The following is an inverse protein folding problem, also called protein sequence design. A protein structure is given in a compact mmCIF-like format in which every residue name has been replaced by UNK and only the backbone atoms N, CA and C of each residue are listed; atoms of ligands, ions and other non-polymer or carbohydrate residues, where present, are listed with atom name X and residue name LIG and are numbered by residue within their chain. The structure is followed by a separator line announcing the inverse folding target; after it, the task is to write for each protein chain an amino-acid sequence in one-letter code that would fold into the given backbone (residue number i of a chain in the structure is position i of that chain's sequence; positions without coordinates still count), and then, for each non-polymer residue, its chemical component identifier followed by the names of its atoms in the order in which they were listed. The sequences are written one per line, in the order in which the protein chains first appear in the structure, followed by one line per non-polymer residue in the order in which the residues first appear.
data_IF_046337919357
#
_entry.id   IF_046337919357
#
_cell.length_a   1.000
_cell.length_b   1.000
_cell.length_c   1.000
_cell.angle_alpha   90.00
_cell.angle_beta   90.00
_cell.angle_gamma   90.00
#
_symmetry.space_group_name_H-M   'P 1'
#
loop_
_entity.id
_entity.type
_entity.pdbx_description
1 polymer ?
#
# COMPACT_ATOMS: atom_id res chain seq x y z
N UNK A 1 -23.55 13.04 1.81
CA UNK A 1 -22.63 13.61 2.86
C UNK A 1 -21.16 13.14 2.40
N UNK A 2 -20.64 13.84 2.13
CA UNK A 2 -19.01 14.08 1.44
C UNK A 2 -18.12 13.61 2.93
N UNK A 3 -17.67 12.78 2.89
CA UNK A 3 -15.95 12.96 3.76
C UNK A 3 -15.05 13.27 3.60
N UNK A 4 -14.40 13.98 4.21
CA UNK A 4 -13.42 15.14 3.92
C UNK A 4 -12.03 14.57 3.86
N UNK A 5 -11.02 15.09 2.91
CA UNK A 5 -9.74 14.45 2.74
C UNK A 5 -8.54 16.06 2.43
N UNK A 6 -7.22 15.24 2.43
CA UNK A 6 -6.64 16.02 2.55
C UNK A 6 -5.52 16.00 1.21
N UNK A 7 -4.21 16.86 1.23
CA UNK A 7 -3.75 16.94 0.39
C UNK A 7 -2.25 17.86 0.19
N UNK A 8 -0.69 17.87 -0.13
CA UNK A 8 0.49 17.19 0.04
C UNK A 8 1.66 17.94 -1.59
N UNK A 9 2.82 18.47 -0.74
CA UNK A 9 3.75 19.03 -1.21
C UNK A 9 5.10 18.50 -0.84
N UNK A 10 6.73 18.34 -1.80
CA UNK A 10 7.62 17.22 -2.07
C UNK A 10 9.05 17.70 -2.33
N UNK A 11 9.90 16.84 -1.42
CA UNK A 11 11.47 16.83 -1.92
C UNK A 11 11.78 15.69 -0.85
N UNK A 12 12.46 14.72 -1.64
CA UNK A 12 13.66 13.67 -1.29
C UNK A 12 14.06 12.84 -0.08
N UNK A 13 14.79 12.13 0.65
CA UNK A 13 15.83 11.19 -0.28
C UNK A 13 16.70 9.80 0.83
N UNK A 14 17.26 8.96 0.44
CA UNK A 14 18.05 7.89 0.97
C UNK A 14 17.72 6.75 1.54
N UNK A 15 18.29 5.52 1.41
CA UNK A 15 18.93 4.36 1.91
C UNK A 15 17.97 4.22 3.25
N UNK A 16 17.21 2.54 3.22
CA UNK A 16 18.19 1.71 3.92
C UNK A 16 17.26 0.26 3.61
N UNK A 17 17.62 -0.97 3.46
CA UNK A 17 17.54 -2.53 3.55
C UNK A 17 16.31 -3.48 4.50
N UNK A 18 15.57 -3.54 2.93
CA UNK A 18 14.23 -4.40 3.26
C UNK A 18 14.32 -5.67 4.32
N UNK A 19 13.12 -5.92 4.27
CA UNK A 19 12.46 -7.81 4.62
C UNK A 19 11.81 -8.01 3.37
N UNK A 20 11.47 -9.23 3.47
CA UNK A 20 10.56 -9.65 2.25
C UNK A 20 9.59 -11.37 2.86
N UNK A 21 8.86 -11.13 2.04
CA UNK A 21 8.12 -12.91 2.17
C UNK A 21 7.62 -12.89 0.38
N UNK A 22 7.36 -14.35 0.02
CA UNK A 22 7.22 -14.79 -1.60
C UNK A 22 6.75 -15.79 -1.49
N UNK A 23 4.79 -15.48 -2.12
CA UNK A 23 4.38 -16.61 -2.89
C UNK A 23 5.09 -17.68 -3.54
N UNK A 24 5.46 -18.78 -3.17
CA UNK A 24 6.51 -19.69 -4.26
C UNK A 24 6.00 -20.95 -4.04
N UNK A 25 5.64 -21.69 -4.78
CA UNK A 25 5.90 -22.95 -5.28
C UNK A 25 7.18 -23.23 -6.60
N UNK A 26 8.07 -23.15 -5.64
CA UNK A 26 9.53 -23.77 -5.76
C UNK A 26 10.23 -23.20 -7.21
N UNK A 27 10.53 -22.66 -7.90
CA UNK A 27 11.82 -22.34 -8.35
C UNK A 27 12.81 -21.30 -8.50
N UNK A 28 14.02 -21.50 -8.82
CA UNK A 28 15.03 -20.30 -8.61
C UNK A 28 14.85 -19.67 -9.58
N UNK A 29 15.12 -18.03 -8.76
CA UNK A 29 15.60 -16.63 -9.39
C UNK A 29 17.23 -16.29 -7.93
N UNK A 30 18.03 -15.36 -8.93
CA UNK A 30 18.92 -15.42 -7.77
C UNK A 30 20.03 -14.79 -8.92
N UNK A 31 20.89 -13.14 -8.58
CA UNK A 31 21.43 -12.04 -9.35
C UNK A 31 20.77 -11.48 -10.32
N UNK A 32 20.40 -9.66 -9.77
CA UNK A 32 21.40 -9.08 -9.60
C UNK A 32 20.60 -7.87 -8.56
N UNK A 33 21.39 -7.83 -6.85
CA UNK A 33 21.51 -6.57 -6.28
C UNK A 33 23.30 -6.40 -5.77
N UNK A 34 23.06 -5.50 -6.95
CA UNK A 34 24.46 -4.51 -7.37
C UNK A 34 24.45 -3.66 -7.71
N UNK A 35 23.47 -2.43 -6.69
CA UNK A 35 24.09 -0.99 -6.80
C UNK A 35 23.18 -0.46 -5.57
N UNK A 36 23.45 0.14 -4.57
CA UNK A 36 22.86 0.86 -3.23
C UNK A 36 22.23 -0.07 -2.21
N UNK A 37 23.25 -0.36 -0.96
CA UNK A 37 22.87 -0.25 0.14
C UNK A 37 21.69 -1.40 0.62
N UNK A 38 21.68 -2.30 -0.02
CA UNK A 38 20.22 -2.87 0.26
C UNK A 38 20.55 -4.28 1.20
N UNK A 39 19.81 -4.74 2.11
CA UNK A 39 20.62 -5.95 3.12
C UNK A 39 20.67 -7.13 2.05
N UNK A 40 22.43 -7.53 2.70
CA UNK A 40 22.74 -8.85 2.37
C UNK A 40 21.90 -10.34 2.21
N UNK A 41 20.55 -10.04 3.30
CA UNK A 41 19.96 -11.63 3.47
C UNK A 41 18.23 -11.01 2.83
N UNK A 42 17.31 -11.03 2.27
CA UNK A 42 15.89 -11.35 2.15
C UNK A 42 16.20 -12.73 2.82
N UNK A 43 15.10 -13.31 3.76
CA UNK A 43 14.21 -14.10 4.13
C UNK A 43 12.91 -14.31 3.20
N UNK A 44 12.51 -15.66 3.03
CA UNK A 44 11.30 -16.15 1.71
C UNK A 44 10.84 -17.15 2.77
N UNK A 45 9.61 -17.16 2.89
CA UNK A 45 9.07 -18.17 3.27
C UNK A 45 7.29 -17.75 2.49
N UNK A 46 6.89 -19.00 2.59
CA UNK A 46 5.42 -19.31 1.50
C UNK A 46 4.62 -18.83 2.88
N UNK A 47 3.24 -18.56 2.09
CA UNK A 47 2.67 -17.72 2.94
C UNK A 47 1.71 -18.90 3.87
N UNK A 48 1.76 -20.27 3.53
CA UNK A 48 1.20 -21.57 4.42
C UNK A 48 2.41 -21.83 5.57
N UNK A 49 3.61 -21.88 5.23
CA UNK A 49 4.92 -22.14 6.42
C UNK A 49 4.66 -21.42 7.35
N UNK A 50 3.96 -21.43 8.12
CA UNK A 50 3.60 -20.63 9.25
C UNK A 50 5.58 -20.77 10.37
N UNK A 51 5.86 -21.81 10.06
CA UNK A 51 6.85 -21.81 10.98
C UNK A 51 8.54 -21.40 10.51
N UNK A 52 8.30 -20.58 9.40
CA UNK A 52 9.50 -20.16 8.53
C UNK A 52 8.87 -18.64 8.56
N UNK A 53 7.66 -18.58 8.49
CA UNK A 53 6.86 -16.68 8.87
C UNK A 53 7.41 -16.64 10.62
N UNK A 54 7.16 -17.49 11.59
CA UNK A 54 7.31 -17.28 13.04
C UNK A 54 8.71 -17.10 13.32
N UNK A 55 9.52 -17.96 12.61
CA UNK A 55 10.78 -17.79 12.83
C UNK A 55 11.75 -16.25 12.34
N UNK A 56 10.99 -16.28 11.24
CA UNK A 56 11.43 -14.67 10.43
C UNK A 56 11.14 -14.03 11.50
N UNK A 57 9.94 -14.17 11.72
CA UNK A 57 9.40 -12.65 12.45
C UNK A 57 10.13 -12.50 13.92
N UNK A 58 10.43 -13.73 14.67
CA UNK A 58 10.89 -13.23 15.79
C UNK A 58 12.19 -13.05 16.10
N UNK A 59 13.17 -14.05 14.77
CA UNK A 59 14.41 -12.58 14.50
C UNK A 59 14.32 -11.71 14.49
N UNK A 60 13.23 -10.81 13.65
CA UNK A 60 13.34 -9.54 12.74
C UNK A 60 12.51 -8.50 14.17
N UNK A 61 11.32 -8.95 14.94
CA UNK A 61 11.03 -8.14 15.50
C UNK A 61 11.31 -7.89 16.84
N UNK A 62 12.56 -8.30 17.18
CA UNK A 62 13.10 -8.25 18.97
C UNK A 62 13.23 -6.76 19.01
N UNK A 63 14.03 -5.84 18.56
CA UNK A 63 13.99 -4.37 18.58
C UNK A 63 13.39 -3.50 17.70
N UNK A 64 12.11 -4.18 17.39
CA UNK A 64 11.07 -3.31 16.97
C UNK A 64 9.78 -2.46 17.99
N UNK A 65 9.36 -2.01 17.10
CA UNK A 65 7.99 -1.93 17.79
C UNK A 65 6.62 -2.11 17.15
N UNK A 66 6.48 -1.86 15.70
CA UNK A 66 5.62 -1.61 14.55
C UNK A 66 5.91 -3.08 13.74
N UNK A 67 4.86 -3.52 13.01
CA UNK A 67 4.97 -4.64 11.84
C UNK A 67 3.93 -4.06 11.17
N UNK A 68 4.74 -3.70 9.57
CA UNK A 68 4.29 -3.71 8.23
C UNK A 68 3.88 -4.75 6.92
N UNK A 69 3.00 -5.11 6.81
CA UNK A 69 2.69 -5.86 5.70
C UNK A 69 2.35 -5.02 3.69
N UNK A 70 3.20 -5.06 3.43
CA UNK A 70 3.46 -4.12 2.16
C UNK A 70 3.00 -4.92 0.65
N UNK A 71 1.24 -4.93 0.60
CA UNK A 71 0.95 -5.60 -0.53
C UNK A 71 1.18 -4.80 -2.14
N UNK A 72 1.65 -5.28 -3.29
CA UNK A 72 1.95 -5.04 -4.60
C UNK A 72 1.07 -5.23 -5.10
N UNK A 73 0.90 -3.82 -6.19
CA UNK A 73 0.16 -3.98 -7.46
C UNK A 73 -0.57 -4.96 -8.64
N UNK A 74 -0.93 -5.22 -9.46
CA UNK A 74 -0.51 -5.76 -10.54
C UNK A 74 0.82 -5.31 -11.28
N UNK A 75 1.76 -5.91 -11.55
CA UNK A 75 3.04 -5.83 -11.85
C UNK A 75 2.80 -6.52 -13.93
N UNK A 76 2.53 -5.63 -14.46
CA UNK A 76 2.83 -5.82 -16.05
C UNK A 76 4.34 -6.52 -16.28
N UNK A 77 4.63 -6.61 -17.93
CA UNK A 77 5.52 -6.94 -18.02
C UNK A 77 6.62 -6.05 -17.83
N UNK A 78 6.56 -5.12 -17.09
CA UNK A 78 8.01 -3.79 -16.90
C UNK A 78 8.13 -4.13 -15.46
N UNK A 79 8.92 -5.14 -15.35
CA UNK A 79 9.06 -5.55 -13.60
C UNK A 79 10.16 -4.54 -13.29
N UNK A 80 9.68 -3.14 -12.93
CA UNK A 80 10.14 -2.35 -11.73
C UNK A 80 10.21 -2.27 -10.61
N UNK A 81 10.94 -3.02 -9.68
CA UNK A 81 10.69 -3.07 -8.12
C UNK A 81 10.18 -2.24 -7.36
N UNK A 82 8.62 -1.29 -7.53
CA UNK A 82 8.45 -0.33 -7.18
C UNK A 82 8.55 -0.39 -5.70
N UNK A 83 8.22 -1.47 -4.85
CA UNK A 83 8.28 -1.86 -3.82
C UNK A 83 10.04 -1.26 -2.76
N UNK A 84 10.85 -1.28 -3.43
CA UNK A 84 12.11 -0.69 -2.81
C UNK A 84 11.85 0.33 -2.19
N UNK A 85 10.84 1.54 -2.78
CA UNK A 85 11.12 2.47 -2.20
C UNK A 85 10.14 2.79 -0.84
N UNK A 86 9.13 1.63 -0.72
CA UNK A 86 8.85 1.57 0.51
C UNK A 86 9.37 1.02 1.57
N UNK A 87 10.03 -0.64 0.91
CA UNK A 87 11.51 -0.70 2.01
C UNK A 87 12.34 -0.23 2.52
N UNK A 88 12.90 0.67 1.19
CA UNK A 88 13.91 1.84 2.18
C UNK A 88 13.82 2.86 2.58
N UNK A 89 12.50 2.71 3.06
CA UNK A 89 11.55 3.96 3.66
C UNK A 89 11.55 3.39 5.49
N UNK A 90 10.70 2.32 5.18
CA UNK A 90 10.57 1.89 6.69
C UNK A 90 12.08 1.41 7.65
N UNK A 91 12.63 0.69 6.41
CA UNK A 91 14.24 0.62 7.14
C UNK A 91 15.10 1.66 7.22
N UNK A 92 14.48 2.76 6.81
CA UNK A 92 15.58 3.64 7.04
C UNK A 92 15.09 4.14 8.63
N UNK A 93 13.78 4.26 9.19
CA UNK A 93 13.41 4.23 10.35
C UNK A 93 13.86 3.63 11.57
N UNK A 94 13.86 2.60 11.10
CA UNK A 94 14.59 1.58 11.78
C UNK A 94 13.39 0.84 12.99
N UNK A 95 12.05 1.58 12.88
CA UNK A 95 11.56 1.22 13.88
C UNK A 95 10.70 -0.25 13.84
N UNK A 96 10.07 -0.13 12.47
CA UNK A 96 8.96 -1.15 12.08
C UNK A 96 9.83 -2.88 11.51
N UNK A 97 9.14 -3.72 11.76
CA UNK A 97 9.46 -5.21 10.80
C UNK A 97 8.62 -4.73 9.61
N UNK A 98 8.77 -4.78 8.37
CA UNK A 98 8.84 -4.86 6.95
C UNK A 98 8.56 -6.29 6.37
N UNK A 99 7.30 -6.59 6.78
CA UNK A 99 6.90 -7.87 4.68
C UNK A 99 6.63 -7.75 4.05
N UNK A 100 6.88 -8.32 2.80
CA UNK A 100 6.24 -7.71 1.63
C UNK A 100 5.55 -9.12 1.09
N UNK A 101 4.17 -8.99 0.89
CA UNK A 101 3.59 -9.96 0.25
C UNK A 101 3.17 -10.42 -1.92
N UNK A 102 4.42 -10.54 -1.82
CA UNK A 102 4.62 -10.83 -3.13
C UNK A 102 4.13 -11.93 -3.86
N UNK A 103 3.00 -11.62 -4.58
CA UNK A 103 2.22 -12.43 -5.58
C UNK A 103 2.40 -12.64 -6.80
N UNK A 104 3.47 -12.04 -7.28
CA UNK A 104 4.09 -11.81 -9.23
C UNK A 104 4.25 -12.99 -9.73
N UNK A 105 4.11 -14.01 -8.66
CA UNK A 105 4.25 -15.16 -9.30
C UNK A 105 2.20 -15.88 -9.64
N UNK A 106 1.93 -14.99 -9.35
CA UNK A 106 0.40 -15.65 -9.98
C UNK A 106 -0.33 -14.83 -11.07
N UNK A 107 0.29 -13.38 -11.27
CA UNK A 107 -0.13 -12.81 -12.36
C UNK A 107 -0.67 -13.53 -13.83
N UNK A 108 -1.25 -13.72 -14.30
CA UNK A 108 -1.94 -14.33 -15.36
C UNK A 108 -2.05 -13.93 -16.73
N UNK A 109 -2.12 -12.49 -16.81
CA UNK A 109 -2.22 -11.56 -17.99
C UNK A 109 -4.16 -10.93 -18.17
N UNK A 110 -5.02 -12.19 -17.11
CA UNK A 110 -6.30 -12.01 -17.02
C UNK A 110 -7.07 -11.46 -16.53
N UNK A 111 -7.81 -10.00 -16.78
CA UNK A 111 -8.26 -8.86 -16.07
C UNK A 111 -9.94 -10.22 -15.34
N UNK A 112 -10.12 -10.56 -15.72
CA UNK A 112 -11.48 -11.72 -15.20
C UNK A 112 -11.04 -12.49 -14.18
N UNK A 113 -9.71 -13.22 -14.51
CA UNK A 113 -9.77 -14.06 -12.92
C UNK A 113 -8.74 -13.49 -12.08
N UNK A 114 -8.62 -11.67 -12.20
CA UNK A 114 -7.81 -10.95 -11.43
C UNK A 114 -8.77 -10.95 -10.23
N UNK A 115 -10.48 -11.14 -10.31
CA UNK A 115 -11.37 -10.96 -9.67
C UNK A 115 -10.74 -11.92 -8.10
N UNK A 116 -11.46 -13.03 -9.08
CA UNK A 116 -11.07 -14.40 -8.06
C UNK A 116 -9.59 -14.64 -7.41
N UNK A 117 -8.78 -14.24 -8.14
CA UNK A 117 -7.59 -14.31 -7.51
C UNK A 117 -7.01 -13.44 -6.47
N UNK A 118 -7.73 -12.36 -6.57
CA UNK A 118 -7.48 -11.35 -5.41
C UNK A 118 -8.30 -11.60 -4.03
N UNK A 119 -9.46 -12.50 -4.44
CA UNK A 119 -10.26 -13.01 -3.01
C UNK A 119 -9.37 -14.12 -2.83
N UNK A 120 -9.07 -14.72 -3.40
CA UNK A 120 -7.99 -16.28 -2.99
C UNK A 120 -6.80 -16.03 -2.19
N UNK A 121 -5.87 -14.40 -2.94
CA UNK A 121 -5.18 -14.50 -2.12
C UNK A 121 -5.18 -14.00 -0.71
N UNK A 122 -6.53 -13.26 -0.50
CA UNK A 122 -6.93 -12.79 0.52
C UNK A 122 -7.38 -13.53 1.81
N UNK A 123 -7.71 -14.65 1.31
CA UNK A 123 -8.28 -15.47 1.83
C UNK A 123 -7.03 -16.91 2.79
N UNK A 124 -6.37 -17.32 1.44
CA UNK A 124 -5.18 -18.17 1.89
C UNK A 124 -4.24 -17.16 3.04
N UNK A 125 -4.02 -15.89 2.63
CA UNK A 125 -3.38 -15.18 3.75
C UNK A 125 -3.83 -14.70 5.26
N UNK A 126 -5.55 -14.55 5.09
CA UNK A 126 -6.08 -14.42 6.15
C UNK A 126 -6.24 -15.83 6.94
N UNK A 127 -6.60 -16.84 6.82
CA UNK A 127 -6.31 -17.95 6.91
C UNK A 127 -4.79 -18.04 7.51
N UNK A 128 -3.47 -17.96 7.19
CA UNK A 128 -2.48 -17.93 7.79
C UNK A 128 -2.23 -16.83 8.84
N UNK A 129 -3.13 -15.48 9.06
CA UNK A 129 -2.77 -14.67 9.84
C UNK A 129 -3.74 -14.75 11.52
N UNK A 130 -4.73 -15.86 10.75
CA UNK A 130 -5.41 -16.19 11.61
C UNK A 130 -5.29 -17.41 12.62
N UNK A 131 -4.09 -17.67 11.95
CA UNK A 131 -3.30 -19.52 12.77
C UNK A 131 -2.26 -18.59 13.52
N UNK A 132 -1.67 -17.73 13.17
CA UNK A 132 -0.64 -16.82 13.75
C UNK A 132 -1.31 -16.01 14.96
N UNK A 133 -2.38 -15.20 14.88
CA UNK A 133 -2.80 -14.71 15.79
C UNK A 133 -3.26 -16.13 17.02
N UNK A 134 -3.56 -17.33 16.52
CA UNK A 134 -4.00 -18.14 17.40
C UNK A 134 -2.93 -18.95 17.98
N UNK A 135 -1.72 -18.17 17.67
CA UNK A 135 -0.56 -18.62 18.42
C UNK A 135 -0.30 -17.72 19.41
N UNK A 136 -0.42 -16.94 19.49
CA UNK A 136 -0.81 -15.62 20.40
C UNK A 136 0.21 -14.71 19.58
N UNK A 137 0.53 -14.29 18.26
CA UNK A 137 1.15 -13.28 17.61
C UNK A 137 -0.08 -12.61 17.69
N UNK A 138 0.20 -10.86 17.55
CA UNK A 138 -0.09 -9.58 18.41
C UNK A 138 -1.17 -9.07 16.48
N UNK A 139 -1.24 -10.00 15.47
CA UNK A 139 -1.21 -10.01 14.31
C UNK A 139 -2.00 -8.99 13.86
N UNK A 140 -3.67 -8.55 14.54
CA UNK A 140 -4.58 -7.00 14.79
C UNK A 140 -3.71 -6.18 15.09
N UNK A 141 -2.48 -5.47 15.11
CA UNK A 141 -1.85 -4.60 15.54
C UNK A 141 -0.80 -4.67 14.05
N UNK A 142 -0.84 -5.10 13.21
CA UNK A 142 -0.25 -4.98 11.72
C UNK A 142 -0.63 -4.17 10.91
N UNK A 143 -0.19 -3.41 10.46
CA UNK A 143 -0.53 -2.82 9.40
C UNK A 143 -0.24 -2.92 8.28
N UNK A 144 -1.52 -3.32 7.54
CA UNK A 144 -1.21 -3.66 6.21
C UNK A 144 -1.52 -2.33 5.20
N UNK A 145 -0.86 -2.33 3.61
CA UNK A 145 -0.86 -1.22 3.03
C UNK A 145 -0.60 -1.99 1.65
N UNK A 146 -1.89 -1.91 1.19
CA UNK A 146 -1.83 -2.22 -0.54
C UNK A 146 -1.09 -1.36 -1.15
N UNK A 147 -1.14 -1.52 -2.48
CA UNK A 147 -1.35 -0.86 -3.82
C UNK A 147 -1.96 -1.20 -4.58
N UNK A 148 -2.56 -0.45 -5.49
CA UNK A 148 -3.58 -0.71 -6.87
C UNK A 148 -4.32 -1.99 -6.68
N UNK A 149 -4.11 -2.92 -7.04
CA UNK A 149 -4.56 -4.41 -6.71
C UNK A 149 -5.00 -4.85 -5.43
N UNK A 150 -3.55 -4.46 -4.50
CA UNK A 150 -2.87 -5.08 -3.65
C UNK A 150 -4.04 -4.31 -2.37
N UNK A 151 -4.29 -3.24 -2.71
CA UNK A 151 -5.19 -2.69 -1.93
C UNK A 151 -6.53 -3.39 -1.63
N UNK A 152 -7.06 -4.07 -2.66
CA UNK A 152 -8.42 -5.47 -2.46
C UNK A 152 -7.91 -6.28 -1.62
N UNK A 153 -6.63 -6.72 -2.60
CA UNK A 153 -5.91 -7.96 -1.21
C UNK A 153 -5.94 -7.36 -0.06
N UNK A 154 -5.50 -6.38 0.41
CA UNK A 154 -5.18 -6.02 2.01
C UNK A 154 -7.10 -5.72 2.46
N UNK A 155 -7.72 -5.30 2.15
CA UNK A 155 -9.79 -5.77 2.14
C UNK A 155 -9.71 -6.68 2.52
N UNK A 156 -9.56 -7.50 1.52
CA UNK A 156 -10.33 -9.33 1.93
C UNK A 156 -9.25 -9.84 2.75
N UNK A 157 -8.29 -9.87 3.21
CA UNK A 157 -7.16 -9.87 4.21
C UNK A 157 -8.12 -9.72 5.69
N UNK A 158 -8.25 -8.66 5.82
CA UNK A 158 -8.95 -7.60 6.47
C UNK A 158 -10.39 -7.99 6.72
N UNK A 159 -11.04 -8.61 5.69
CA UNK A 159 -12.59 -9.17 5.85
C UNK A 159 -12.58 -10.59 6.07
N UNK A 160 -11.86 -11.31 6.09
CA UNK A 160 -11.92 -12.95 6.09
C UNK A 160 -11.06 -13.30 7.22
N UNK A 161 -9.95 -12.37 8.23
CA UNK A 161 -9.25 -12.58 9.24
C UNK A 161 -10.62 -12.73 10.49
N UNK A 162 -10.34 -13.23 11.30
CA UNK A 162 -10.81 -13.35 12.55
C UNK A 162 -10.50 -12.37 13.92
N UNK A 163 -10.21 -11.42 13.52
CA UNK A 163 -9.86 -9.87 14.43
C UNK A 163 -10.16 -9.09 13.25
N UNK A 164 -10.23 -8.02 13.79
CA UNK A 164 -10.37 -6.58 13.38
C UNK A 164 -8.55 -6.08 13.09
N UNK A 165 -7.93 -5.28 11.73
CA UNK A 165 -6.66 -4.83 11.67
C UNK A 165 -7.04 -3.70 12.42
N UNK A 166 -6.11 -3.34 13.42
CA UNK A 166 -5.93 -1.90 13.84
C UNK A 166 -6.21 -0.69 12.25
N UNK A 167 -5.23 -0.83 11.43
CA UNK A 167 -5.08 0.14 10.29
C UNK A 167 -4.64 -0.79 8.97
N UNK A 168 -5.39 -0.31 7.74
CA UNK A 168 -5.15 -0.88 6.56
C UNK A 168 -5.01 0.65 5.50
N UNK A 169 -4.14 0.81 4.51
CA UNK A 169 -3.92 1.52 3.61
C UNK A 169 -3.92 1.47 2.35
N UNK A 170 -4.97 1.97 1.74
CA UNK A 170 -4.82 1.94 0.41
C UNK A 170 -3.74 3.07 -0.72
N UNK A 171 -3.26 2.56 -1.57
CA UNK A 171 -2.32 3.26 -2.04
C UNK A 171 -2.63 3.14 -3.57
N UNK A 172 -3.33 4.47 -4.27
CA UNK A 172 -4.02 4.27 -5.11
C UNK A 172 -5.11 3.27 -5.55
N UNK A 173 -6.20 3.27 -5.05
CA UNK A 173 -7.09 1.79 -5.51
C UNK A 173 -7.27 1.67 -6.83
N UNK A 174 -6.95 0.63 -6.85
CA UNK A 174 -7.57 -0.10 -8.46
C UNK A 174 -8.96 0.00 -8.70
N UNK A 175 -9.50 1.06 -9.73
CA UNK A 175 -10.91 1.33 -9.96
C UNK A 175 -11.48 0.16 -11.01
N UNK A 176 -10.59 -0.58 -12.16
CA UNK A 176 -11.18 -1.15 -13.03
C UNK A 176 -12.41 -2.15 -12.72
N UNK A 177 -12.12 -3.27 -11.93
CA UNK A 177 -13.33 -4.36 -11.49
C UNK A 177 -13.77 -4.30 -10.74
N UNK A 178 -13.06 -3.90 -9.52
CA UNK A 178 -13.51 -4.12 -7.82
C UNK A 178 -14.58 -2.90 -7.62
N UNK A 179 -15.06 -2.12 -8.33
CA UNK A 179 -16.20 -1.36 -7.81
C UNK A 179 -17.28 -1.98 -8.73
N UNK A 180 -17.60 -3.04 -9.32
CA UNK A 180 -18.61 -3.15 -10.44
C UNK A 180 -19.27 -4.50 -9.52
N UNK A 181 -20.29 -4.88 -10.66
CA UNK A 181 -21.05 -6.33 -9.85
C UNK A 181 -20.14 -7.69 -10.20
N UNK A 182 -19.08 -7.18 -10.88
CA UNK A 182 -18.06 -8.73 -10.87
C UNK A 182 -17.48 -9.04 -9.68
N UNK A 183 -17.28 -7.72 -8.59
CA UNK A 183 -15.92 -8.74 -7.62
C UNK A 183 -17.14 -7.75 -6.05
N UNK A 184 -17.38 -8.33 -5.02
CA UNK A 184 -18.08 -7.63 -3.89
C UNK A 184 -17.70 -9.01 -3.14
N UNK A 185 -18.05 -7.95 -1.63
CA UNK A 185 -17.47 -8.37 -0.17
C UNK A 185 -16.39 -8.37 0.12
N UNK A 186 -15.74 -8.23 -0.31
CA UNK A 186 -14.09 -8.10 0.08
C UNK A 186 -13.49 -6.69 -0.18
N UNK A 187 -14.00 -5.90 -1.41
CA UNK A 187 -13.64 -4.58 -1.41
C UNK A 187 -13.13 -3.59 -0.91
N UNK A 188 -11.98 -2.82 -0.96
CA UNK A 188 -11.56 -1.95 0.20
C UNK A 188 -12.46 -0.83 0.37
N UNK A 189 -12.99 -0.71 1.62
CA UNK A 189 -14.28 0.03 2.31
C UNK A 189 -13.77 0.55 3.60
N UNK A 190 -14.86 1.74 3.98
CA UNK A 190 -14.36 1.73 5.42
C UNK A 190 -14.52 0.97 6.37
N UNK A 191 -15.26 -0.24 6.46
CA UNK A 191 -15.70 -1.38 7.79
C UNK A 191 -14.28 -2.26 7.54
N UNK A 192 -13.17 -2.55 6.83
CA UNK A 192 -12.48 -3.61 6.45
C UNK A 192 -11.22 -3.61 7.88
N UNK A 193 -11.47 -2.94 8.66
CA UNK A 193 -9.99 -2.29 10.02
C UNK A 193 -11.16 -1.04 10.84
N UNK A 194 -10.34 -1.24 12.39
CA UNK A 194 -10.81 0.18 13.25
C UNK A 194 -10.36 1.17 12.36
N UNK A 195 -9.48 1.29 11.38
CA UNK A 195 -9.15 2.26 10.90
C UNK A 195 -8.54 2.33 9.45
N UNK A 196 -9.36 2.90 8.58
CA UNK A 196 -8.63 3.14 6.96
C UNK A 196 -8.33 3.94 6.52
N UNK A 197 -7.18 4.24 5.32
CA UNK A 197 -6.77 6.01 4.66
C UNK A 197 -6.67 5.48 3.12
N UNK A 198 -7.31 5.82 2.30
CA UNK A 198 -6.88 6.22 1.11
C UNK A 198 -6.32 7.34 0.28
N UNK A 199 -5.14 7.01 -0.05
CA UNK A 199 -4.35 8.14 -0.84
C UNK A 199 -4.78 7.88 -2.39
N UNK A 200 -4.53 9.01 -2.95
CA UNK A 200 -5.15 9.27 -4.52
C UNK A 200 -4.21 9.78 -5.27
N UNK A 201 -3.97 9.59 -6.45
CA UNK A 201 -2.80 10.12 -7.68
C UNK A 201 -3.62 9.52 -8.79
N UNK A 202 -4.19 8.56 -9.26
CA UNK A 202 -4.99 8.51 -10.37
C UNK A 202 -6.74 8.45 -10.12
N UNK A 203 -7.19 9.27 -9.69
CA UNK A 203 -8.31 8.57 -9.56
C UNK A 203 -9.22 9.16 -10.59
N UNK A 204 -10.18 8.50 -11.22
CA UNK A 204 -10.85 8.30 -12.31
C UNK A 204 -10.22 7.77 -13.61
N UNK A 205 -8.95 7.79 -13.57
CA UNK A 205 -8.25 7.06 -14.83
C UNK A 205 -7.81 5.06 -14.21
N UNK A 206 -6.45 4.68 -13.37
CA UNK A 206 -6.27 3.54 -13.09
C UNK A 206 -7.17 3.44 -11.54
N UNK A 207 -7.12 4.65 -10.50
CA UNK A 207 -7.81 4.24 -8.88
C UNK A 207 -9.17 4.93 -9.78
N UNK A 208 -10.32 3.88 -8.42
CA UNK A 208 -11.29 4.32 -7.96
C UNK A 208 -11.54 5.76 -8.25
N UNK A 209 -12.73 6.25 -8.71
CA UNK A 209 -13.69 7.60 -8.31
C UNK A 209 -14.14 7.46 -6.86
N UNK A 210 -14.55 6.39 -6.58
CA UNK A 210 -15.24 6.06 -4.77
C UNK A 210 -14.11 6.77 -3.62
N UNK A 211 -14.72 7.28 -2.27
CA UNK A 211 -14.31 7.52 -1.51
C UNK A 211 -14.57 6.20 -0.65
N UNK A 212 -13.02 5.46 -0.49
CA UNK A 212 -12.64 3.94 0.45
C UNK A 212 -12.57 3.64 1.50
N UNK A 213 -11.05 5.23 2.40
CA UNK A 213 -10.93 4.88 3.67
C UNK A 213 -12.02 5.54 4.07
N UNK A 214 -11.84 5.55 5.55
CA UNK A 214 -12.79 6.29 6.89
C UNK A 214 -12.35 7.72 6.45
N UNK A 215 -10.61 8.07 5.90
CA UNK A 215 -10.13 8.68 5.32
C UNK A 215 -9.74 8.93 4.11
N UNK A 216 -9.61 9.74 3.52
CA UNK A 216 -9.25 9.80 2.06
C UNK A 216 -8.57 11.11 1.92
N UNK A 217 -7.10 10.69 0.94
CA UNK A 217 -6.27 11.95 0.93
C UNK A 217 -6.04 11.60 -0.74
N UNK A 218 -6.15 13.46 -1.41
CA UNK A 218 -5.68 13.67 -3.17
C UNK A 218 -4.71 14.27 -3.02
N UNK A 219 -3.32 13.94 -3.95
CA UNK A 219 -2.20 14.48 -4.26
C UNK A 219 -2.82 15.37 -5.75
N UNK A 220 -2.45 16.78 -5.62
CA UNK A 220 -2.47 17.53 -6.64
C UNK A 220 -4.35 16.87 -7.75
N UNK A 221 -5.05 17.09 -6.63
CA UNK A 221 -6.30 16.93 -7.08
C UNK A 221 -7.08 15.31 -6.94
N UNK A 222 -5.85 14.64 -7.09
CA UNK A 222 -5.86 12.89 -7.11
C UNK A 222 -5.72 12.12 -8.21
N UNK A 223 -6.16 13.74 -8.85
CA UNK A 223 -5.96 12.87 -10.48
C UNK A 223 -4.81 12.47 -11.31
N UNK A 224 -4.41 11.81 -12.40
CA UNK A 224 -3.17 12.04 -13.47
C UNK A 224 -3.46 13.46 -14.14
N UNK A 225 -2.42 13.93 -14.54
CA UNK A 225 -0.71 13.90 -14.13
C UNK A 225 -0.19 13.99 -12.77
N UNK A 226 0.06 13.38 -12.30
CA UNK A 226 1.10 14.02 -11.12
C UNK A 226 2.35 14.85 -11.54
N UNK A 227 3.39 16.01 -10.77
CA UNK A 227 4.15 16.27 -10.95
C UNK A 227 5.38 15.62 -11.55
N UNK A 228 6.20 15.73 -12.41
CA UNK A 228 6.89 14.85 -13.22
C UNK A 228 6.53 14.08 -13.92
N UNK A 229 5.52 13.60 -14.00
CA UNK A 229 5.13 12.34 -15.01
C UNK A 229 4.53 12.96 -16.27
N UNK A 230 4.51 14.39 -16.57
CA UNK A 230 4.38 15.13 -17.78
C UNK A 230 5.84 14.53 -18.68
N UNK A 231 7.30 13.95 -18.53
CA UNK A 231 8.22 14.46 -19.17
C UNK A 231 8.33 12.81 -20.03
N UNK A 232 8.81 13.44 -21.26
CA UNK A 232 9.47 11.96 -21.87
C UNK A 232 8.25 10.64 -22.17
N UNK A 233 7.50 10.59 -21.73
CA UNK A 233 5.88 9.47 -21.67
C UNK A 233 6.03 9.53 -23.20
N UNK A 234 5.76 8.07 -23.79
CA UNK A 234 5.19 8.35 -25.30
C UNK A 234 3.80 8.44 -25.49
N UNK A 235 3.06 7.93 -24.31
CA UNK A 235 1.28 7.97 -24.47
C UNK A 235 0.66 8.34 -23.51
N UNK A 236 -0.53 8.43 -23.33
CA UNK A 236 -1.35 8.59 -22.16
C UNK A 236 -1.40 7.41 -20.80
N UNK A 237 -1.23 6.09 -21.08
CA UNK A 237 -0.66 5.06 -20.60
C UNK A 237 0.48 5.14 -19.30
N UNK A 238 1.86 5.45 -19.99
CA UNK A 238 2.60 5.49 -19.66
C UNK A 238 2.90 6.95 -18.71
N UNK A 239 1.56 8.30 -18.81
CA UNK A 239 1.72 8.92 -17.85
C UNK A 239 0.71 9.05 -16.68
N UNK A 240 -0.44 7.82 -16.74
CA UNK A 240 -1.41 7.31 -15.63
C UNK A 240 -0.41 6.32 -15.13
N UNK A 241 0.83 5.03 -15.55
CA UNK A 241 1.24 4.69 -14.96
C UNK A 241 2.34 5.18 -13.83
N UNK A 242 3.12 6.39 -14.64
CA UNK A 242 3.74 6.74 -14.02
C UNK A 242 2.89 8.11 -12.67
N UNK A 243 1.97 8.14 -12.86
CA UNK A 243 1.08 8.92 -11.82
C UNK A 243 0.79 7.93 -10.28
N UNK A 244 0.46 6.60 -10.99
CA UNK A 244 -0.45 5.33 -10.22
C UNK A 244 1.44 5.28 -9.53
N UNK A 245 2.24 4.93 -9.73
CA UNK A 245 3.56 4.82 -8.91
C UNK A 245 3.77 5.84 -8.04
N UNK A 246 3.20 7.08 -8.23
CA UNK A 246 3.73 8.26 -7.56
C UNK A 246 2.94 8.32 -5.66
N UNK A 247 1.96 6.88 -5.90
CA UNK A 247 1.24 6.95 -4.44
C UNK A 247 2.69 6.31 -3.81
N UNK A 248 3.08 5.14 -3.69
CA UNK A 248 4.21 4.32 -3.15
C UNK A 248 5.51 5.49 -3.32
N UNK A 249 5.50 6.00 -3.98
CA UNK A 249 7.12 7.24 -3.95
C UNK A 249 6.60 7.99 -2.88
N UNK A 250 5.66 8.80 -2.63
CA UNK A 250 5.01 9.39 -1.47
C UNK A 250 4.91 8.85 -0.30
N UNK A 251 4.17 7.60 -0.56
CA UNK A 251 3.55 7.22 1.19
C UNK A 251 5.50 6.64 1.64
N UNK A 252 5.99 6.25 0.90
CA UNK A 252 7.90 6.12 0.99
C UNK A 252 8.72 6.88 1.57
N UNK A 253 8.09 8.46 0.72
CA UNK A 253 8.72 9.68 1.22
C UNK A 253 8.16 10.15 2.99
N UNK A 254 6.62 9.54 3.10
CA UNK A 254 5.96 9.69 4.13
C UNK A 254 6.85 9.08 5.87
N UNK A 255 6.66 8.18 5.54
CA UNK A 255 7.77 7.12 6.18
C UNK A 255 9.10 7.69 6.56
N UNK A 256 9.85 8.29 5.58
CA UNK A 256 10.82 8.86 6.02
C UNK A 256 11.01 9.73 6.89
N UNK A 257 10.00 10.90 6.19
CA UNK A 257 9.64 12.15 6.84
C UNK A 257 8.02 12.51 6.99
N UNK A 258 7.39 12.03 8.50
CA UNK A 258 6.35 12.35 8.54
C UNK A 258 5.87 13.79 8.34
N UNK A 259 6.65 14.60 9.06
CA UNK A 259 6.48 16.09 9.06
C UNK A 259 6.40 17.06 7.58
N UNK A 260 6.68 16.03 6.70
CA UNK A 260 6.99 16.94 4.96
C UNK A 260 6.36 16.83 4.60
N UNK A 261 4.47 16.12 4.81
CA UNK A 261 3.70 15.91 4.37
C UNK A 261 2.34 16.32 4.87
N UNK A 262 2.02 17.64 5.16
CA UNK A 262 1.03 18.82 5.77
C UNK A 262 -0.23 18.37 4.80
N UNK A 263 -1.40 17.96 4.96
CA UNK A 263 -2.51 18.03 4.04
C UNK A 263 -3.77 18.53 4.73
N UNK A 264 -4.61 19.13 3.75
CA UNK A 264 -5.49 19.78 4.44
C UNK A 264 -6.96 19.32 3.69
N UNK A 265 -7.86 19.66 5.01
CA UNK A 265 -9.30 19.18 4.92
C UNK A 265 -10.22 19.98 3.91
N UNK A 266 -11.05 19.42 2.88
CA UNK A 266 -11.30 20.14 2.01
C UNK A 266 -12.54 19.94 1.21
N UNK A 267 -14.13 20.26 0.96
CA UNK A 267 -15.40 19.69 0.14
C UNK A 267 -14.84 19.32 -1.26
N UNK A 268 -14.29 20.16 -2.12
CA UNK A 268 -13.57 19.94 -3.50
C UNK A 268 -12.31 20.50 -3.80
N UNK A 269 -11.47 19.85 -4.69
CA UNK A 269 -10.15 20.12 -4.96
C UNK A 269 -10.15 21.78 -5.37
N UNK A 270 -11.23 21.93 -6.15
CA UNK A 270 -10.77 23.32 -6.57
C UNK A 270 -10.94 24.60 -6.03
N UNK A 271 -12.02 23.84 -5.00
CA UNK A 271 -11.81 25.54 -4.25
C UNK A 271 -10.52 25.32 -3.12
N UNK A 272 -9.85 24.46 -3.15
CA UNK A 272 -8.79 24.79 -2.80
C UNK A 272 -7.91 25.66 -3.65
N UNK A 273 -7.50 25.00 -4.63
CA UNK A 273 -6.49 25.51 -5.75
C UNK A 273 -6.80 26.55 -6.78
N UNK A 274 -8.10 26.95 -6.91
CA UNK A 274 -8.88 28.28 -7.67
C UNK A 274 -8.79 29.42 -6.90
N UNK A 275 -9.40 29.17 -5.78
CA UNK A 275 -10.04 30.22 -4.79
C UNK A 275 -9.67 29.98 -3.54
N UNK A 276 -8.91 29.14 -3.02
CA UNK A 276 -7.89 28.98 -1.42
C UNK A 276 -8.96 29.10 -0.38
N UNK A 277 -10.61 28.70 -0.80
CA UNK A 277 -11.21 28.45 0.43
C UNK A 277 -11.00 27.52 1.54
N UNK A 278 -10.08 26.84 1.51
CA UNK A 278 -9.83 25.96 2.60
C UNK A 278 -8.52 25.85 3.24
N UNK A 279 -7.87 26.64 3.19
CA UNK A 279 -6.73 27.27 3.76
C UNK A 279 -6.78 26.89 4.70
N UNK A 280 -7.38 27.83 5.63
CA UNK A 280 -7.13 27.62 7.43
C UNK A 280 -8.27 26.21 7.96
N UNK A 281 -8.45 25.52 7.46
CA UNK A 281 -9.07 24.04 7.44
C UNK A 281 -8.64 23.00 8.49
N UNK A 282 -9.03 22.41 9.07
CA UNK A 282 -8.05 20.98 9.83
C UNK A 282 -7.29 20.48 8.89
N UNK A 283 -6.00 20.00 9.29
CA UNK A 283 -4.77 19.68 9.07
C UNK A 283 -4.29 18.06 9.44
N UNK A 284 -3.69 17.63 8.68
CA UNK A 284 -2.90 16.43 9.27
C UNK A 284 -2.03 15.96 8.58
N UNK A 285 -0.92 15.33 9.13
CA UNK A 285 0.07 14.90 8.34
C UNK A 285 0.27 13.21 8.07
N UNK A 286 0.10 13.37 6.43
CA UNK A 286 0.06 11.94 5.49
C UNK A 286 1.07 11.12 5.89
N UNK A 287 1.50 9.87 6.16
CA UNK A 287 2.64 8.72 6.59
C UNK A 287 2.01 7.39 6.94
N UNK A 288 2.78 6.50 7.96
CA UNK A 288 1.94 5.63 8.61
C UNK A 288 1.42 6.10 9.57
N UNK A 289 1.30 7.32 10.56
CA UNK A 289 0.84 7.58 12.28
C UNK A 289 -0.57 8.61 11.57
N UNK A 290 -0.92 8.84 10.72
CA UNK A 290 -1.80 9.63 9.68
C UNK A 290 -3.61 9.45 10.82
N UNK A 291 -3.48 8.13 11.24
CA UNK A 291 -4.43 8.15 12.41
C UNK A 291 -4.38 8.65 13.57
N UNK A 292 -3.37 8.85 14.54
CA UNK A 292 -2.78 9.34 15.63
C UNK A 292 -1.94 10.54 15.78
N UNK A 293 -1.63 11.19 14.12
CA UNK A 293 -0.46 12.62 14.58
C UNK A 293 -1.53 12.92 14.34
N UNK A 294 -2.15 14.42 14.60
CA UNK A 294 -2.73 15.66 14.58
C UNK A 294 -1.43 16.92 14.25
#
# INVERSE_FOLDING_TARGET
MGYPYYEIPSSFWVNARSLWVELKKNKSFGREFNKLNAPTRSIQCTIEDTDCIQNTYNQMKKDKTETTVFIHGYQGNNKIPVYEDIILAYCSQNNSVIAILDWSNLINGDVILLATQVEQIGQITASTFNSLNDKGYEIAKWHLIGHSTGVHIAACIGTYSNFIFSHITGLDPAGVIFYTDLYKGCEMNPTVAHFTDAFYTTRGALSTVQNVGKLNIYANSGTAPQPGCYLNTLSLIDVHDCSHVKAIKWYANAVRNETKYLARKCEDCMLLFRYKYCQENEQIYFGPHVDTKK
#
